data_IF_297967622410
#
_entry.id   IF_297967622410
#
_cell.length_a   1.000
_cell.length_b   1.000
_cell.length_c   1.000
_cell.angle_alpha   90.00
_cell.angle_beta   90.00
_cell.angle_gamma   90.00
#
_symmetry.space_group_name_H-M   'P 1'
#
loop_
_entity.id
_entity.type
_entity.pdbx_description
1 polymer ?
#
# COMPACT_ATOMS: atom_id res chain seq x y z
N UNK A 1 -12.27 32.12 -0.55
CA UNK A 1 -12.76 31.60 -0.05
C UNK A 1 -13.55 30.50 -0.50
N UNK A 2 -13.70 29.98 -2.14
CA UNK A 2 -13.91 29.39 -3.13
C UNK A 2 -13.32 27.97 -2.74
N UNK A 3 -11.98 27.65 -3.10
CA UNK A 3 -11.11 27.09 -3.11
C UNK A 3 -11.04 25.74 -1.76
N UNK A 4 -10.95 26.92 -0.82
CA UNK A 4 -11.53 25.43 0.70
C UNK A 4 -12.11 24.31 1.06
N UNK A 5 -13.76 24.91 0.15
CA UNK A 5 -14.80 24.25 -0.03
C UNK A 5 -14.57 23.34 -0.99
N UNK A 6 -14.09 23.22 -2.09
CA UNK A 6 -14.16 22.12 -3.18
C UNK A 6 -12.83 21.08 -3.16
N UNK A 7 -11.83 21.32 -2.17
CA UNK A 7 -11.06 20.25 -1.37
C UNK A 7 -11.40 19.64 -0.29
N UNK A 8 -11.79 20.65 0.58
CA UNK A 8 -13.03 19.98 1.39
C UNK A 8 -13.93 19.07 1.32
N UNK A 9 -15.07 19.40 -0.07
CA UNK A 9 -15.68 18.41 -0.93
C UNK A 9 -14.71 16.92 -1.26
N UNK A 10 -13.83 17.54 -2.01
CA UNK A 10 -13.00 15.95 -3.00
C UNK A 10 -12.50 14.88 -1.69
N UNK A 11 -12.01 15.73 -0.47
CA UNK A 11 -11.69 14.75 0.79
C UNK A 11 -12.54 14.49 1.28
N UNK A 12 -13.77 14.88 1.87
CA UNK A 12 -15.13 13.98 2.27
C UNK A 12 -15.65 13.31 1.33
N UNK A 13 -15.44 13.03 -0.53
CA UNK A 13 -16.23 12.14 -1.00
C UNK A 13 -15.13 11.03 -1.06
N UNK A 14 -13.77 11.18 -0.93
CA UNK A 14 -12.37 10.08 -0.92
C UNK A 14 -12.37 9.36 0.55
N UNK A 15 -13.00 9.59 1.51
CA UNK A 15 -13.62 9.16 2.84
C UNK A 15 -14.59 8.14 3.05
N UNK A 16 -15.84 9.01 2.50
CA UNK A 16 -16.74 7.53 1.88
C UNK A 16 -16.47 6.76 1.11
N UNK A 17 -15.80 6.99 -0.59
CA UNK A 17 -15.77 6.43 -1.26
C UNK A 17 -14.35 4.96 -0.77
N UNK A 18 -13.66 5.22 -0.07
CA UNK A 18 -12.47 4.52 0.59
C UNK A 18 -13.58 3.45 1.47
N UNK A 19 -14.45 3.99 2.39
CA UNK A 19 -14.99 3.04 3.07
C UNK A 19 -15.53 2.10 2.29
N UNK A 20 -16.89 2.76 1.32
CA UNK A 20 -17.44 2.30 0.33
C UNK A 20 -16.71 0.71 -0.32
N UNK A 21 -15.12 1.11 -0.45
CA UNK A 21 -14.95 0.02 -1.82
C UNK A 21 -14.20 -1.02 -0.54
N UNK A 22 -13.62 -0.48 1.07
CA UNK A 22 -13.49 -1.34 1.63
C UNK A 22 -14.55 -2.67 1.91
N UNK A 23 -15.42 -2.13 1.94
CA UNK A 23 -16.50 -2.48 2.26
C UNK A 23 -17.24 -3.70 1.57
N UNK A 24 -17.40 -3.38 0.35
CA UNK A 24 -18.19 -4.14 -1.04
C UNK A 24 -17.43 -4.41 -1.88
N UNK A 25 -16.01 -3.86 -1.79
CA UNK A 25 -15.01 -3.96 -3.38
C UNK A 25 -15.27 -2.88 -4.40
N UNK A 26 -14.97 -2.97 -5.65
CA UNK A 26 -14.99 -2.10 -7.13
C UNK A 26 -16.94 -2.39 -7.32
N UNK A 27 -17.05 -3.67 -7.22
CA UNK A 27 -18.41 -4.01 -7.90
C UNK A 27 -19.63 -3.89 -6.85
N UNK A 28 -19.62 -3.87 -5.36
CA UNK A 28 -20.35 -3.84 -4.48
C UNK A 28 -20.51 -2.23 -4.37
N UNK A 29 -19.80 -1.14 -4.44
CA UNK A 29 -19.82 0.35 -4.59
C UNK A 29 -20.31 0.97 -5.43
N UNK A 30 -21.84 1.87 -5.31
CA UNK A 30 -21.88 2.66 -6.42
C UNK A 30 -21.59 3.91 -5.75
N UNK A 31 -21.77 4.71 -7.47
CA UNK A 31 -21.72 6.29 -6.45
C UNK A 31 -23.25 6.64 -6.07
N UNK A 32 -24.24 6.17 -6.36
CA UNK A 32 -25.40 6.74 -5.72
C UNK A 32 -25.62 6.66 -4.04
N UNK A 33 -25.05 5.60 -3.33
CA UNK A 33 -24.57 5.08 -2.18
C UNK A 33 -23.53 6.17 -1.81
N UNK A 34 -22.43 6.33 -2.36
CA UNK A 34 -21.25 7.30 -1.77
C UNK A 34 -22.16 9.03 -1.85
N UNK A 35 -22.61 9.29 -2.81
CA UNK A 35 -23.28 10.74 -2.90
C UNK A 35 -24.44 10.60 -1.95
N UNK A 36 -25.51 9.66 -1.30
CA UNK A 36 -26.08 9.56 -0.82
C UNK A 36 -25.36 9.66 1.19
N UNK A 37 -24.61 8.98 1.17
CA UNK A 37 -24.22 9.10 2.44
C UNK A 37 -22.81 10.34 2.66
N UNK A 38 -22.57 11.11 1.62
CA UNK A 38 -21.73 12.49 1.50
C UNK A 38 -22.95 13.64 1.55
N UNK A 39 -24.15 13.30 1.53
CA UNK A 39 -24.94 14.66 1.47
C UNK A 39 -24.83 15.56 0.07
N UNK A 40 -24.33 14.61 -1.03
CA UNK A 40 -24.25 15.55 -2.38
C UNK A 40 -25.08 15.20 -3.46
N UNK A 41 -25.21 16.18 -4.38
CA UNK A 41 -25.72 15.28 -5.64
C UNK A 41 -24.89 14.90 -6.38
N UNK A 42 -25.10 14.03 -7.06
CA UNK A 42 -24.23 13.28 -8.18
C UNK A 42 -23.24 14.25 -9.43
N UNK A 43 -23.79 15.56 -9.59
CA UNK A 43 -23.47 16.47 -9.86
C UNK A 43 -21.92 16.94 -9.42
N UNK A 44 -21.85 17.20 -7.98
CA UNK A 44 -20.77 17.32 -7.23
C UNK A 44 -19.54 16.57 -7.24
N UNK A 45 -19.68 15.19 -7.06
CA UNK A 45 -19.18 14.47 -7.55
C UNK A 45 -18.63 14.47 -9.13
N UNK A 46 -19.32 14.43 -9.85
CA UNK A 46 -18.59 14.44 -10.94
C UNK A 46 -18.03 15.68 -11.28
N UNK A 47 -17.73 16.42 -10.56
CA UNK A 47 -17.39 17.84 -10.83
C UNK A 47 -15.77 17.17 -10.48
N UNK A 48 -15.55 16.09 -9.67
CA UNK A 48 -14.13 16.20 -9.28
C UNK A 48 -13.64 15.15 -9.42
N UNK A 49 -14.10 13.74 -10.08
CA UNK A 49 -14.28 12.24 -10.67
C UNK A 49 -15.20 12.20 -11.79
N UNK A 50 -14.42 11.64 -13.24
CA UNK A 50 -15.19 11.41 -14.39
C UNK A 50 -16.11 10.04 -14.35
N UNK A 51 -15.46 9.51 -13.00
CA UNK A 51 -16.66 8.23 -12.77
C UNK A 51 -16.10 7.27 -11.64
N UNK A 52 -16.70 6.28 -11.19
CA UNK A 52 -16.72 5.17 -10.50
C UNK A 52 -15.11 5.08 -10.47
N UNK A 53 -14.77 4.53 -11.66
CA UNK A 53 -13.13 3.86 -11.71
C UNK A 53 -12.06 4.96 -11.66
N UNK A 54 -12.55 6.25 -12.13
CA UNK A 54 -11.51 7.69 -11.59
C UNK A 54 -11.54 7.82 -9.72
N UNK A 55 -12.30 7.41 -9.41
CA UNK A 55 -13.01 7.61 -7.89
C UNK A 55 -11.96 6.72 -7.03
N UNK A 56 -12.50 5.50 -7.77
CA UNK A 56 -11.64 3.96 -7.48
C UNK A 56 -9.56 4.35 -7.25
N UNK A 57 -9.56 4.82 -8.42
CA UNK A 57 -8.28 5.15 -8.79
C UNK A 57 -7.74 5.98 -7.19
N UNK A 58 -8.24 7.80 -7.53
CA UNK A 58 -7.78 8.31 -6.78
C UNK A 58 -7.63 7.68 -4.62
N UNK A 59 -8.76 6.47 -4.45
CA UNK A 59 -8.48 6.07 -3.21
C UNK A 59 -7.21 5.53 -3.59
N UNK A 60 -7.28 4.33 -4.18
CA UNK A 60 -6.19 3.30 -4.40
C UNK A 60 -4.54 4.12 -4.07
N UNK A 61 -4.52 5.31 -5.07
CA UNK A 61 -3.14 6.39 -5.28
C UNK A 61 -3.19 6.85 -3.20
N UNK A 62 -4.15 7.07 -2.86
CA UNK A 62 -4.02 7.83 -1.61
C UNK A 62 -3.96 6.56 -0.50
N UNK A 63 -3.61 4.91 -0.63
CA UNK A 63 -3.62 3.71 0.48
C UNK A 63 -2.22 3.41 -0.10
N UNK A 64 -1.77 3.63 -1.48
CA UNK A 64 -0.45 3.91 -1.32
C UNK A 64 0.95 4.82 -1.22
N UNK A 65 0.20 5.71 -1.31
CA UNK A 65 0.69 6.89 -0.62
C UNK A 65 0.70 7.07 1.17
N UNK A 66 0.12 6.21 1.98
CA UNK A 66 -0.07 6.30 3.46
C UNK A 66 1.42 4.87 3.26
N UNK A 67 1.66 4.27 2.53
CA UNK A 67 2.98 3.11 2.64
C UNK A 67 3.79 3.81 2.39
N UNK A 68 3.89 4.64 1.39
CA UNK A 68 4.77 5.57 1.19
C UNK A 68 5.58 6.37 2.41
N UNK A 69 4.39 6.96 2.59
CA UNK A 69 4.88 8.25 3.94
C UNK A 69 5.22 7.05 4.97
N UNK A 70 4.68 6.03 5.48
CA UNK A 70 5.60 5.20 6.38
C UNK A 70 6.90 4.26 6.03
N UNK A 71 7.26 4.28 4.92
CA UNK A 71 8.22 3.47 4.66
C UNK A 71 9.53 4.30 4.18
N UNK A 72 9.11 5.49 3.31
CA UNK A 72 9.99 6.43 3.06
C UNK A 72 10.69 7.43 3.95
N UNK A 73 12.00 7.69 4.07
CA UNK A 73 12.46 8.70 4.73
C UNK A 73 12.39 10.43 4.65
N UNK A 74 12.02 10.90 5.22
CA UNK A 74 11.85 12.30 4.57
C UNK A 74 13.13 13.07 4.72
N UNK A 75 14.15 12.39 5.55
CA UNK A 75 15.96 12.82 5.54
C UNK A 75 16.73 11.63 5.01
N UNK A 76 18.01 11.56 4.56
CA UNK A 76 18.89 11.12 4.25
C UNK A 76 19.26 10.44 6.00
N UNK A 77 19.13 9.43 6.02
CA UNK A 77 19.80 8.43 7.19
C UNK A 77 21.16 8.47 6.60
N UNK A 78 22.03 8.04 8.17
CA UNK A 78 22.94 7.52 8.59
C UNK A 78 22.88 6.26 7.98
N UNK A 79 24.39 5.97 7.85
CA UNK A 79 24.31 4.10 7.34
C UNK A 79 24.18 3.02 8.40
N UNK A 80 25.03 3.72 10.04
CA UNK A 80 24.72 3.01 10.64
C UNK A 80 23.64 2.54 11.42
N UNK A 81 22.30 3.33 11.10
CA UNK A 81 21.39 3.39 11.31
C UNK A 81 19.76 2.99 10.59
N UNK A 82 20.43 2.65 9.02
CA UNK A 82 19.23 2.53 8.41
C UNK A 82 18.86 1.31 8.86
N UNK A 83 19.57 0.10 8.83
CA UNK A 83 18.66 -1.36 9.09
C UNK A 83 17.53 -0.74 10.54
N UNK A 84 18.01 -0.44 11.47
CA UNK A 84 17.41 -0.50 12.80
C UNK A 84 16.33 0.07 11.96
N UNK A 85 15.82 1.73 11.30
CA UNK A 85 14.93 2.62 10.89
C UNK A 85 14.15 1.68 9.96
N UNK A 86 14.73 0.69 8.71
CA UNK A 86 14.40 0.37 7.89
C UNK A 86 12.95 -0.55 8.78
N UNK A 87 13.69 -1.52 9.88
CA UNK A 87 12.47 -2.41 10.87
C UNK A 87 11.53 -1.42 11.08
N UNK A 88 12.00 -0.29 12.03
CA UNK A 88 11.39 0.18 12.92
C UNK A 88 10.09 0.71 11.77
N UNK A 89 10.13 1.39 10.93
CA UNK A 89 9.46 1.53 9.28
C UNK A 89 8.40 0.54 9.52
N UNK A 90 8.71 -0.59 8.72
CA UNK A 90 7.46 -2.04 8.50
C UNK A 90 7.02 -2.24 9.77
N UNK A 91 7.42 -2.22 11.22
CA UNK A 91 6.82 -2.57 12.12
C UNK A 91 5.99 -1.11 12.66
N UNK A 92 6.08 -0.05 12.44
CA UNK A 92 4.94 0.91 12.19
C UNK A 92 3.85 0.74 11.15
N UNK A 93 4.19 0.25 9.80
CA UNK A 93 3.12 -0.41 8.88
C UNK A 93 2.31 -1.44 9.33
N UNK A 94 2.88 -2.34 10.22
CA UNK A 94 2.15 -3.18 10.90
C UNK A 94 0.92 -2.61 11.96
N UNK A 95 1.68 -1.58 12.69
CA UNK A 95 0.57 -1.45 13.61
C UNK A 95 -0.50 -0.43 12.97
N UNK A 96 0.22 0.15 11.92
CA UNK A 96 -0.76 0.95 11.36
C UNK A 96 -2.11 0.31 10.09
N UNK A 97 -1.94 -0.55 9.63
CA UNK A 97 -2.22 -1.90 9.38
C UNK A 97 -3.41 -2.52 10.60
N UNK A 98 -2.92 -2.68 11.56
CA UNK A 98 -4.25 -3.17 12.82
C UNK A 98 -4.89 -2.28 13.09
N UNK A 99 -4.49 -0.82 13.22
CA UNK A 99 -5.45 0.21 13.30
C UNK A 99 -6.56 0.47 12.60
N UNK A 100 -6.23 0.39 11.65
CA UNK A 100 -7.03 0.35 10.43
C UNK A 100 -7.55 -0.82 9.39
N UNK A 101 -8.67 -1.15 10.16
CA UNK A 101 -9.86 -2.19 9.33
C UNK A 101 -9.84 -2.02 8.43
N UNK A 102 -10.50 -0.42 7.72
CA UNK A 102 -10.49 -0.59 6.21
C UNK A 102 -9.54 -0.41 5.25
N UNK A 103 -8.65 -0.33 5.63
CA UNK A 103 -7.01 -0.54 5.16
C UNK A 103 -7.29 -2.25 4.49
N UNK A 104 -7.24 -2.60 5.37
CA UNK A 104 -6.98 -4.70 5.53
C UNK A 104 -8.05 -4.64 4.34
N UNK A 105 -8.93 -4.05 4.54
CA UNK A 105 -10.13 -4.24 3.98
C UNK A 105 -10.55 -3.97 2.69
N UNK A 106 -9.62 -3.42 1.94
CA UNK A 106 -9.53 -2.55 1.26
C UNK A 106 -8.50 -3.37 0.40
N UNK A 107 -7.21 -3.55 1.06
CA UNK A 107 -6.51 -4.83 0.24
C UNK A 107 -6.66 -6.44 -0.09
N UNK A 108 -7.81 -6.43 0.99
CA UNK A 108 -8.17 -7.87 0.63
C UNK A 108 -8.86 -7.98 -0.63
N UNK A 109 -10.38 -6.84 -1.00
CA UNK A 109 -10.63 -6.71 -2.12
C UNK A 109 -10.30 -6.18 -3.25
N UNK A 110 -9.14 -5.65 -2.99
CA UNK A 110 -7.90 -5.43 -4.58
C UNK A 110 -7.55 -6.61 -4.80
N UNK A 111 -7.33 -7.73 -4.19
CA UNK A 111 -6.56 -8.92 -4.48
C UNK A 111 -8.00 -9.75 -5.32
N UNK A 112 -8.87 -9.95 -4.67
CA UNK A 112 -9.67 -10.57 -4.92
C UNK A 112 -10.55 -10.15 -6.59
N UNK A 113 -10.81 -8.45 -6.35
CA UNK A 113 -10.65 -8.14 -8.04
C UNK A 113 -10.15 -8.98 -9.15
N UNK A 114 -8.62 -8.59 -8.58
CA UNK A 114 -7.51 -8.98 -9.67
C UNK A 114 -7.83 -10.18 -10.29
N UNK A 115 -7.85 -11.27 -8.91
CA UNK A 115 -8.16 -12.59 -9.26
C UNK A 115 -9.43 -12.94 -10.20
N UNK A 116 -10.53 -12.28 -9.27
CA UNK A 116 -11.85 -12.40 -10.64
C UNK A 116 -11.84 -12.26 -12.45
N UNK A 117 -10.19 -11.74 -12.72
CA UNK A 117 -10.28 -11.35 -14.47
C UNK A 117 -10.92 -9.98 -14.44
N UNK A 118 -11.08 -9.02 -13.93
CA UNK A 118 -11.43 -7.91 -14.46
C UNK A 118 -10.54 -6.73 -14.68
N UNK A 119 -10.12 -7.09 -16.34
CA UNK A 119 -9.00 -6.34 -16.94
C UNK A 119 -8.35 -4.86 -16.33
N UNK A 120 -9.70 -4.27 -16.27
CA UNK A 120 -9.71 -2.59 -16.36
C UNK A 120 -9.31 -2.99 -14.35
N UNK A 121 -9.69 -3.35 -13.68
CA UNK A 121 -8.89 -3.32 -12.20
C UNK A 121 -7.85 -3.70 -12.20
N UNK A 122 -7.59 -4.95 -13.22
CA UNK A 122 -6.60 -5.58 -12.85
C UNK A 122 -5.38 -4.72 -13.83
N UNK A 123 -5.55 -4.30 -14.48
CA UNK A 123 -4.32 -3.34 -14.98
C UNK A 123 -4.02 -1.86 -14.35
N UNK A 124 -5.27 -1.30 -13.67
CA UNK A 124 -4.96 -0.49 -12.72
C UNK A 124 -4.30 -1.12 -11.25
N UNK A 125 -4.35 -2.20 -10.80
CA UNK A 125 -3.37 -2.73 -9.88
C UNK A 125 -2.52 -3.06 -10.06
N UNK A 126 -1.89 -3.12 -11.52
CA UNK A 126 -0.62 -3.84 -11.86
C UNK A 126 0.19 -2.45 -12.46
N UNK A 127 -0.23 -1.50 -13.13
CA UNK A 127 0.53 0.15 -13.00
C UNK A 127 0.64 0.71 -11.69
N UNK A 128 -0.18 0.46 -10.66
CA UNK A 128 0.15 1.18 -9.32
C UNK A 128 1.00 0.24 -8.53
N UNK A 129 1.38 -0.93 -8.46
CA UNK A 129 2.43 -1.55 -8.46
C UNK A 129 3.45 -1.97 -8.66
N UNK A 130 3.80 -1.68 -10.33
CA UNK A 130 5.08 -1.32 -11.04
C UNK A 130 5.19 0.08 -10.64
N UNK A 131 4.45 0.88 -10.34
CA UNK A 131 4.82 2.61 -10.18
C UNK A 131 5.66 2.15 -8.63
N UNK A 132 4.55 1.79 -7.73
CA UNK A 132 5.85 1.08 -6.18
C UNK A 132 6.81 0.58 -6.53
N UNK A 133 6.85 -0.71 -7.43
CA UNK A 133 8.28 -1.16 -7.31
C UNK A 133 9.42 -0.14 -7.87
N UNK A 134 9.32 0.60 -8.93
CA UNK A 134 10.19 2.04 -9.42
C UNK A 134 10.50 2.48 -8.15
N UNK A 135 9.40 3.04 -7.64
CA UNK A 135 9.93 4.16 -6.49
C UNK A 135 10.58 3.52 -5.84
N UNK A 136 10.15 2.26 -5.17
CA UNK A 136 11.02 2.03 -3.17
C UNK A 136 12.25 1.17 -4.35
N UNK A 137 12.17 0.67 -5.40
CA UNK A 137 13.86 0.62 -6.23
C UNK A 137 15.00 1.59 -6.12
N UNK A 138 14.58 2.92 -6.23
CA UNK A 138 15.55 3.81 -6.62
C UNK A 138 15.72 4.29 -4.73
N UNK A 139 14.39 4.04 -3.43
CA UNK A 139 14.60 4.51 -2.71
C UNK A 139 16.16 3.48 -1.61
N UNK A 140 15.55 1.95 -1.99
CA UNK A 140 16.39 1.02 -1.47
C UNK A 140 17.85 1.33 -2.71
N UNK A 141 18.24 1.78 -3.79
CA UNK A 141 19.41 1.97 -4.18
C UNK A 141 20.24 2.73 -3.48
N UNK A 142 19.27 3.95 -2.68
CA UNK A 142 20.20 5.44 -2.50
C UNK A 142 20.51 4.44 -0.87
N UNK A 143 19.60 4.13 -0.34
CA UNK A 143 19.78 3.79 1.30
C UNK A 143 20.80 2.79 1.12
N UNK A 144 20.98 1.36 0.35
CA UNK A 144 21.74 0.39 0.56
C UNK A 144 22.41 0.15 -1.00
N UNK A 145 23.03 0.76 -1.45
CA UNK A 145 23.86 0.77 -2.43
C UNK A 145 24.52 -0.40 -3.06
N UNK A 146 25.01 -1.80 -1.71
CA UNK A 146 25.27 -3.16 -1.88
C UNK A 146 24.37 -3.82 -2.05
N UNK A 147 22.66 -3.49 -2.39
CA UNK A 147 21.56 -3.99 -3.00
C UNK A 147 21.79 -3.96 -4.61
N UNK A 148 22.79 -2.81 -5.29
CA UNK A 148 22.43 -2.25 -6.75
C UNK A 148 22.19 -4.12 -7.25
N UNK A 149 23.09 -5.02 -7.20
CA UNK A 149 23.20 -6.03 -7.99
C UNK A 149 22.39 -7.62 -7.34
N UNK A 150 21.43 -6.85 -6.44
CA UNK A 150 20.42 -8.14 -5.67
C UNK A 150 21.26 -8.51 -4.24
N UNK A 151 20.82 -9.37 -4.04
CA UNK A 151 21.49 -10.29 -2.71
C UNK A 151 20.48 -11.60 -2.75
N UNK A 152 21.54 -12.68 -2.36
CA UNK A 152 21.01 -14.33 -2.60
C UNK A 152 20.63 -14.83 -4.03
N UNK A 153 21.44 -14.48 -4.64
CA UNK A 153 21.08 -14.77 -6.38
C UNK A 153 19.61 -14.01 -6.72
N UNK A 154 19.06 -13.04 -5.96
CA UNK A 154 17.92 -12.34 -6.48
C UNK A 154 18.21 -11.30 -6.87
N UNK A 155 17.55 -10.16 -7.95
CA UNK A 155 18.05 -9.13 -8.66
C UNK A 155 16.83 -8.04 -7.18
N UNK A 156 17.33 -6.65 -7.37
CA UNK A 156 16.85 -5.78 -6.11
C UNK A 156 14.86 -5.67 -6.56
N UNK A 157 14.49 -5.65 -7.69
CA UNK A 157 13.50 -6.17 -8.18
C UNK A 157 12.69 -7.07 -7.78
N UNK A 158 13.35 -8.41 -7.25
CA UNK A 158 12.41 -10.02 -6.67
C UNK A 158 12.55 -9.87 -5.29
N UNK A 159 14.01 -8.86 -4.57
CA UNK A 159 13.73 -8.90 -3.18
C UNK A 159 12.29 -7.55 -3.00
N UNK A 160 12.27 -6.74 -3.56
CA UNK A 160 10.97 -5.77 -3.15
C UNK A 160 9.67 -6.47 -3.84
N UNK A 161 9.90 -7.77 -4.37
CA UNK A 161 8.42 -8.12 -4.88
C UNK A 161 8.34 -9.08 -3.72
N UNK A 162 9.45 -9.76 -2.86
CA UNK A 162 9.26 -10.56 -1.60
C UNK A 162 8.93 -9.65 -0.68
N UNK A 163 9.25 -8.24 -0.07
CA UNK A 163 8.93 -7.54 0.79
C UNK A 163 7.24 -7.28 0.60
N UNK A 164 7.17 -6.94 -0.69
CA UNK A 164 5.81 -6.39 -1.37
C UNK A 164 4.20 -7.84 -0.93
N UNK A 165 4.96 -9.06 -1.12
CA UNK A 165 3.96 -10.50 -0.96
C UNK A 165 3.80 -10.56 0.50
N UNK A 166 5.23 -10.35 1.35
CA UNK A 166 5.24 -10.66 2.68
C UNK A 166 4.16 -9.24 3.51
N UNK A 167 4.33 -8.38 3.00
CA UNK A 167 3.15 -7.20 3.31
C UNK A 167 1.64 -7.85 3.21
N UNK A 168 1.30 -8.28 1.99
CA UNK A 168 0.27 -8.40 1.64
C UNK A 168 0.00 -9.61 2.29
N UNK A 169 0.96 -10.57 2.30
CA UNK A 169 0.43 -11.96 3.22
C UNK A 169 0.07 -11.22 5.15
N UNK A 170 0.97 -10.28 5.09
CA UNK A 170 0.72 -9.61 6.79
C UNK A 170 -1.33 -9.30 6.63
N UNK A 171 -1.39 -8.45 5.58
CA UNK A 171 -2.51 -7.71 5.50
C UNK A 171 -4.26 -8.72 5.71
N UNK A 172 -3.88 -10.21 5.35
CA UNK A 172 -5.12 -11.61 5.62
C UNK A 172 -4.38 -11.57 6.94
N UNK A 173 -3.48 -12.38 7.29
CA UNK A 173 -2.90 -13.04 8.47
C UNK A 173 -3.23 -12.44 9.87
N UNK A 174 -2.36 -10.98 10.13
CA UNK A 174 -2.39 -10.39 10.92
C UNK A 174 -3.29 -10.19 12.00
N UNK A 175 -3.54 -10.66 13.16
CA UNK A 175 -4.86 -10.29 14.36
C UNK A 175 -5.55 -11.48 13.89
N UNK A 176 -5.14 -12.73 12.98
CA UNK A 176 -6.14 -13.94 12.82
C UNK A 176 -5.72 -15.38 13.37
N UNK A 177 -4.45 -15.26 12.52
CA UNK A 177 -3.87 -16.48 12.67
C UNK A 177 -2.21 -16.04 13.00
N UNK A 178 -1.96 -15.16 13.09
CA UNK A 178 -0.73 -14.26 13.41
C UNK A 178 -0.67 -13.30 14.20
N UNK A 179 -0.25 -13.22 15.36
CA UNK A 179 0.10 -12.15 16.14
C UNK A 179 0.49 -11.32 15.82
N UNK A 180 0.46 -9.99 16.27
CA UNK A 180 1.18 -8.80 15.57
C UNK A 180 2.94 -8.91 15.73
N UNK A 181 2.92 -9.04 17.42
CA UNK A 181 4.17 -9.61 17.63
C UNK A 181 5.34 -10.43 17.15
N UNK A 182 4.46 -11.59 16.56
CA UNK A 182 5.24 -12.72 15.34
C UNK A 182 4.96 -12.08 14.36
N UNK A 183 4.46 -11.10 13.32
CA UNK A 183 4.34 -10.41 12.35
C UNK A 183 5.59 -9.46 12.99
N UNK A 184 5.87 -8.85 13.43
CA UNK A 184 6.65 -7.72 13.68
C UNK A 184 8.11 -8.41 13.95
N UNK A 185 8.34 -9.38 14.62
CA UNK A 185 9.79 -10.68 14.34
C UNK A 185 10.14 -10.54 13.35
N UNK A 186 8.91 -11.71 12.67
CA UNK A 186 8.91 -12.26 10.83
C UNK A 186 8.85 -10.76 10.23
N UNK A 187 8.81 -9.79 9.99
CA UNK A 187 9.56 -8.40 9.34
C UNK A 187 11.16 -8.60 9.71
N UNK A 188 11.07 -8.17 11.27
CA UNK A 188 12.81 -8.14 11.50
C UNK A 188 13.73 -8.88 10.78
N UNK A 189 13.25 -10.51 11.33
CA UNK A 189 13.80 -11.35 10.48
C UNK A 189 14.28 -11.37 9.19
N UNK A 190 13.38 -10.73 8.44
CA UNK A 190 13.51 -11.13 6.84
C UNK A 190 14.11 -10.01 6.40
N UNK A 191 14.13 -8.51 6.90
CA UNK A 191 14.76 -7.50 6.27
C UNK A 191 16.70 -7.63 6.89
N UNK A 192 17.11 -8.30 8.10
CA UNK A 192 18.29 -8.35 8.71
C UNK A 192 18.73 -9.07 7.81
N UNK A 193 18.26 -10.73 6.85
CA UNK A 193 18.52 -11.70 6.18
C UNK A 193 18.80 -10.70 5.01
N UNK A 194 17.79 -10.23 4.24
CA UNK A 194 17.90 -9.47 2.78
C UNK A 194 19.18 -8.88 3.12
N UNK A 195 19.42 -7.65 4.12
CA UNK A 195 19.87 -6.59 3.84
C UNK A 195 21.43 -7.30 4.68
N UNK A 196 22.38 -7.93 4.81
CA UNK A 196 23.38 -8.66 5.85
C UNK A 196 23.48 -9.45 4.36
N UNK A 197 23.01 -9.60 3.59
CA UNK A 197 23.13 -10.78 2.64
C UNK A 197 23.56 -12.18 2.83
N UNK A 198 22.11 -12.58 3.38
CA UNK A 198 22.21 -14.14 3.61
C UNK A 198 23.20 -15.09 2.93
N UNK A 199 24.09 -15.71 3.75
CA UNK A 199 24.90 -16.37 3.25
C UNK A 199 24.34 -17.44 1.73
N UNK A 200 24.90 -17.33 0.80
CA UNK A 200 24.03 -18.29 -0.48
C UNK A 200 23.17 -19.73 0.56
N UNK A 201 22.39 -19.83 -0.33
CA UNK A 201 21.74 -20.97 0.39
C UNK A 201 22.58 -22.35 -0.30
N UNK A 202 23.54 -22.87 0.35
CA UNK A 202 23.89 -24.24 -0.50
C UNK A 202 23.00 -24.98 -0.21
N UNK A 203 22.28 -25.66 -1.31
CA UNK A 203 21.17 -26.53 -1.80
C UNK A 203 22.00 -27.91 -1.27
#
# INVERSE_FOLDING_TARGET
LKGNNAQDTRTLILSIARKHFAEKGFYGASIDSIVKEANLSKGALYWHFSGKLDLYRAVLKGEVERIRHIMVPDQPEKPEEREGLFIARGEQLIDAMMKDQLWRMFSVHMALESIRGNTEIQDLNCLISLSFVEEFESILMRMYPSLKDGAGGLSLKELIRIFENFIAGLVSNVGTTLSVDEAKRSWKFLVTRVLKGGAPYAP
#
